data_IF_602790086445
#
_entry.id   IF_602790086445
#
_cell.length_a   1.000
_cell.length_b   1.000
_cell.length_c   1.000
_cell.angle_alpha   90.00
_cell.angle_beta   90.00
_cell.angle_gamma   90.00
#
_symmetry.space_group_name_H-M   'P 1'
#
loop_
_entity.id
_entity.type
_entity.pdbx_description
1 polymer ?
#
# COMPACT_ATOMS: atom_id res chain seq x y z
N UNK A 1 4.23 -3.51 -7.54
CA UNK A 1 4.02 -2.99 -9.39
C UNK A 1 3.68 -1.40 -9.13
N UNK A 2 2.44 -1.14 -9.08
CA UNK A 2 1.48 0.37 -9.43
C UNK A 2 2.60 1.49 -8.50
N UNK A 3 3.02 1.60 -7.66
CA UNK A 3 3.91 2.59 -7.13
C UNK A 3 5.33 2.49 -7.38
N UNK A 4 5.87 1.13 -7.68
CA UNK A 4 6.94 0.82 -7.35
C UNK A 4 7.77 1.88 -8.72
N UNK A 5 6.67 2.14 -9.76
CA UNK A 5 7.42 2.68 -10.50
C UNK A 5 6.55 4.85 -10.50
N UNK A 6 5.11 4.64 -10.47
CA UNK A 6 4.85 6.24 -10.38
C UNK A 6 5.04 6.83 -8.96
N UNK A 7 5.19 6.40 -7.81
CA UNK A 7 5.92 7.37 -6.76
C UNK A 7 7.26 8.20 -6.90
N UNK A 8 8.42 6.80 -7.38
CA UNK A 8 9.72 8.21 -7.58
C UNK A 8 9.34 9.12 -9.20
N UNK A 9 8.61 8.55 -9.74
CA UNK A 9 8.31 9.49 -10.98
C UNK A 9 7.18 10.75 -10.52
N UNK A 10 6.42 10.55 -9.42
CA UNK A 10 5.60 11.60 -9.01
C UNK A 10 6.20 12.89 -8.19
N UNK A 11 7.41 12.01 -7.28
CA UNK A 11 8.13 12.86 -6.15
C UNK A 11 8.98 13.47 -6.64
N UNK A 12 10.08 13.36 -8.05
CA UNK A 12 10.79 13.88 -9.48
C UNK A 12 10.14 15.36 -10.22
N UNK A 13 8.44 14.92 -10.61
CA UNK A 13 7.93 15.93 -11.57
C UNK A 13 7.40 16.77 -10.04
N UNK A 14 7.07 16.20 -9.23
CA UNK A 14 6.73 17.28 -8.46
C UNK A 14 6.59 17.37 -6.29
N UNK A 15 8.32 17.60 -6.58
CA UNK A 15 9.04 17.59 -4.88
C UNK A 15 8.20 17.96 -4.19
N UNK A 16 8.74 17.82 -2.57
CA UNK A 16 8.41 18.83 -1.67
C UNK A 16 9.24 19.66 -1.65
N UNK A 17 10.55 19.81 -1.95
CA UNK A 17 11.61 20.20 -1.33
C UNK A 17 12.38 20.38 -2.71
N UNK A 18 12.80 21.57 -3.18
CA UNK A 18 13.58 22.06 -4.20
C UNK A 18 12.69 22.18 -5.62
N UNK A 19 13.92 22.11 -6.86
CA UNK A 19 13.24 22.40 -8.21
C UNK A 19 13.17 21.16 -8.61
N UNK A 20 11.36 21.36 -9.33
CA UNK A 20 11.24 19.21 -9.69
C UNK A 20 12.50 19.46 -11.03
N UNK A 21 12.74 17.92 -11.95
CA UNK A 21 12.98 17.86 -12.70
C UNK A 21 14.62 17.88 -12.77
N UNK A 22 15.12 18.15 -11.64
CA UNK A 22 16.56 18.41 -11.35
C UNK A 22 17.46 16.96 -10.69
N UNK A 23 18.53 16.60 -11.28
CA UNK A 23 19.28 15.39 -10.27
C UNK A 23 19.15 15.59 -9.12
N UNK A 24 18.84 16.78 -8.18
CA UNK A 24 19.04 16.71 -6.79
C UNK A 24 17.45 16.11 -6.72
N UNK A 25 16.50 16.53 -7.22
CA UNK A 25 15.14 16.38 -7.33
C UNK A 25 14.62 14.75 -7.66
N UNK A 26 15.42 14.11 -8.45
CA UNK A 26 15.80 12.73 -8.89
C UNK A 26 16.10 12.03 -7.62
N UNK A 27 16.93 12.17 -6.64
CA UNK A 27 17.64 11.47 -5.95
C UNK A 27 16.99 11.62 -4.45
N UNK A 28 16.30 12.40 -4.30
CA UNK A 28 15.23 13.14 -3.20
C UNK A 28 14.01 12.02 -3.49
N UNK A 29 13.49 12.20 -4.73
CA UNK A 29 12.50 11.15 -4.73
C UNK A 29 12.62 9.71 -4.58
N UNK A 30 13.82 8.99 -5.02
CA UNK A 30 14.00 7.32 -4.68
C UNK A 30 14.09 7.41 -3.23
N UNK A 31 14.68 8.72 -2.42
CA UNK A 31 14.60 8.25 -1.29
C UNK A 31 13.57 8.25 -0.09
N UNK A 32 12.59 9.57 -0.72
CA UNK A 32 11.49 9.23 -0.14
C UNK A 32 10.59 8.44 -0.68
N UNK A 33 10.51 7.56 -1.46
CA UNK A 33 9.94 6.22 -2.06
C UNK A 33 10.62 5.00 -0.95
N UNK A 34 11.84 4.88 -0.80
CA UNK A 34 12.69 4.39 0.08
C UNK A 34 11.83 4.06 1.33
N UNK A 35 12.01 5.50 1.74
CA UNK A 35 11.36 5.93 3.11
C UNK A 35 10.12 5.36 3.38
N UNK A 36 8.71 5.46 2.23
CA UNK A 36 7.71 4.83 2.44
C UNK A 36 7.29 3.45 2.67
N UNK A 37 8.32 2.46 1.62
CA UNK A 37 8.35 1.16 1.28
C UNK A 37 9.58 0.53 2.24
N UNK A 38 9.95 1.17 2.95
CA UNK A 38 11.03 0.84 3.78
C UNK A 38 10.73 0.39 4.91
N UNK A 39 11.53 0.47 5.91
CA UNK A 39 11.71 0.16 7.36
C UNK A 39 10.07 0.42 8.17
N UNK A 40 9.72 1.39 8.36
CA UNK A 40 8.75 1.74 8.82
C UNK A 40 7.67 1.14 8.72
N UNK A 41 6.79 0.88 7.49
CA UNK A 41 6.19 0.17 6.91
C UNK A 41 6.06 -1.49 7.25
N UNK A 42 7.74 -1.93 7.34
CA UNK A 42 7.82 -3.82 7.42
C UNK A 42 7.61 -3.70 8.94
N UNK A 43 8.22 -2.50 9.91
CA UNK A 43 7.99 -2.59 11.68
C UNK A 43 6.71 -2.67 11.77
N UNK A 44 5.55 -1.99 11.63
CA UNK A 44 3.92 -2.18 11.72
C UNK A 44 3.79 -3.63 11.72
N UNK A 45 4.11 -4.24 10.68
CA UNK A 45 3.51 -5.69 10.15
C UNK A 45 4.46 -6.61 11.33
N UNK A 46 5.62 -6.51 11.48
CA UNK A 46 6.61 -7.49 12.11
C UNK A 46 6.22 -7.09 13.72
N UNK A 47 5.70 -6.12 14.22
CA UNK A 47 5.59 -6.05 15.85
C UNK A 47 4.04 -6.66 15.75
N UNK A 48 3.08 -6.80 14.71
CA UNK A 48 1.73 -7.27 14.88
C UNK A 48 1.73 -9.20 14.62
N UNK A 49 2.35 -9.16 13.36
CA UNK A 49 3.13 -10.50 13.46
C UNK A 49 3.87 -10.85 15.22
N UNK A 50 4.35 -10.55 15.41
CA UNK A 50 5.27 -10.98 16.59
C UNK A 50 4.12 -11.02 17.78
N UNK A 51 3.18 -10.45 17.86
CA UNK A 51 2.06 -10.01 19.50
C UNK A 51 1.30 -11.26 18.72
N UNK A 52 0.65 -11.51 17.68
CA UNK A 52 -0.28 -13.01 17.43
C UNK A 52 0.27 -13.85 17.52
N UNK A 53 1.63 -13.67 16.66
CA UNK A 53 2.33 -15.56 17.36
C UNK A 53 3.13 -16.05 18.44
N UNK A 54 3.03 -14.39 19.78
CA UNK A 54 3.53 -14.52 20.89
C UNK A 54 2.66 -15.10 21.54
N UNK A 55 1.16 -14.73 21.62
CA UNK A 55 -0.25 -14.71 22.20
C UNK A 55 -0.62 -16.36 21.91
N UNK A 56 -0.49 -16.73 20.06
CA UNK A 56 -1.26 -17.50 20.10
C UNK A 56 -0.07 -19.10 20.13
N UNK A 57 1.34 -18.65 19.71
CA UNK A 57 1.62 -20.26 20.05
C UNK A 57 2.26 -20.31 21.25
N UNK A 58 2.48 -19.20 22.47
CA UNK A 58 3.53 -19.35 23.98
C UNK A 58 1.89 -19.44 24.77
N UNK A 59 0.87 -18.83 25.11
CA UNK A 59 -0.10 -18.50 25.70
C UNK A 59 -1.47 -19.42 25.67
N UNK A 60 -1.52 -19.45 23.80
CA UNK A 60 -2.91 -20.72 23.51
C UNK A 60 -3.83 -20.01 23.06
N UNK A 61 -3.66 -18.74 23.28
CA UNK A 61 -5.16 -17.55 22.25
C UNK A 61 -5.43 -17.57 21.36
N UNK A 62 -6.56 -17.03 21.21
CA UNK A 62 -7.08 -17.52 19.58
C UNK A 62 -5.88 -16.46 18.58
N UNK A 63 -5.61 -16.41 17.13
CA UNK A 63 -5.04 -15.83 16.50
C UNK A 63 -5.95 -14.89 15.78
N UNK A 64 -6.47 -14.02 17.14
CA UNK A 64 -7.25 -12.66 16.51
C UNK A 64 -6.60 -11.51 17.67
N UNK A 65 -7.07 -9.90 16.38
CA UNK A 65 -6.22 -9.09 17.04
C UNK A 65 -6.88 -9.01 18.63
N UNK A 66 -7.90 -8.99 19.00
CA UNK A 66 -8.20 -9.31 20.17
C UNK A 66 -7.35 -9.98 21.49
N UNK A 67 -6.33 -10.57 20.77
CA UNK A 67 -5.48 -11.98 21.87
C UNK A 67 -4.53 -10.81 22.16
N UNK A 68 -4.34 -9.90 21.82
CA UNK A 68 -3.34 -8.46 22.12
C UNK A 68 -3.76 -7.50 23.00
N UNK A 69 -4.56 -7.86 23.35
CA UNK A 69 -5.27 -7.31 24.67
C UNK A 69 -5.16 -7.75 25.61
N UNK A 70 -5.03 -8.81 25.91
CA UNK A 70 -5.12 -9.79 27.27
C UNK A 70 -4.13 -9.44 28.31
N UNK A 71 -2.81 -9.11 27.93
CA UNK A 71 -1.87 -8.73 28.98
C UNK A 71 -3.03 -6.74 29.87
N UNK A 72 -3.45 -6.40 28.80
CA UNK A 72 -4.30 -5.06 29.64
C UNK A 72 -5.22 -5.46 30.08
N UNK A 73 -6.40 -5.77 29.52
CA UNK A 73 -7.65 -6.34 29.99
C UNK A 73 -8.30 -7.73 30.52
N UNK A 74 -7.14 -8.92 30.48
CA UNK A 74 -7.28 -9.95 30.88
C UNK A 74 -8.68 -10.72 30.05
N UNK A 75 -9.31 -11.98 31.03
CA UNK A 75 -10.12 -12.29 30.02
C UNK A 75 -11.47 -11.62 29.36
N UNK A 76 -11.79 -10.12 29.27
CA UNK A 76 -12.26 -9.28 28.77
C UNK A 76 -12.41 -9.24 27.60
N UNK A 77 -11.36 -9.73 27.01
CA UNK A 77 -11.17 -10.46 25.46
C UNK A 77 -11.98 -10.87 24.71
N UNK A 78 -12.80 -11.63 25.81
CA UNK A 78 -14.23 -12.61 25.27
C UNK A 78 -15.39 -11.80 25.16
N UNK A 79 -14.98 -10.35 25.80
CA UNK A 79 -16.37 -9.35 25.55
C UNK A 79 -16.46 -8.12 24.97
N UNK A 80 -17.66 -7.44 24.89
CA UNK A 80 -17.30 -6.60 23.89
C UNK A 80 -16.22 -6.10 23.54
N UNK A 81 -15.70 -5.28 24.50
CA UNK A 81 -14.22 -4.87 24.25
C UNK A 81 -13.69 -5.50 23.13
N UNK A 82 -13.47 -6.88 23.35
CA UNK A 82 -12.51 -7.68 22.25
C UNK A 82 -13.10 -7.80 21.26
N UNK A 83 -14.68 -8.00 20.86
CA UNK A 83 -15.25 -7.98 19.66
C UNK A 83 -15.13 -6.64 19.02
N UNK A 84 -14.59 -5.37 19.79
CA UNK A 84 -14.84 -3.44 18.38
C UNK A 84 -13.01 -4.17 18.18
N UNK A 85 -12.59 -4.44 18.52
CA UNK A 85 -11.12 -4.68 18.09
C UNK A 85 -11.16 -5.37 17.04
N UNK A 86 -11.47 -6.32 17.19
CA UNK A 86 -11.94 -7.51 16.17
C UNK A 86 -12.61 -6.74 14.75
N UNK A 87 -13.98 -6.19 14.88
CA UNK A 87 -14.35 -5.38 14.17
C UNK A 87 -13.90 -4.53 13.31
N UNK A 88 -12.97 -3.35 14.34
CA UNK A 88 -12.08 -2.13 13.62
C UNK A 88 -11.25 -3.15 12.63
N UNK A 89 -10.48 -4.24 13.09
CA UNK A 89 -9.22 -4.96 12.14
C UNK A 89 -10.37 -5.05 11.04
N UNK A 90 -11.31 -5.97 10.89
CA UNK A 90 -11.88 -7.49 9.96
C UNK A 90 -12.20 -5.86 8.88
N UNK A 91 -12.25 -4.39 9.41
CA UNK A 91 -13.21 -3.67 8.70
C UNK A 91 -11.63 -2.52 8.10
N UNK A 92 -10.37 -2.64 9.30
CA UNK A 92 -9.26 -2.10 8.67
C UNK A 92 -8.99 -2.73 7.22
N UNK A 93 -8.53 -4.27 7.16
CA UNK A 93 -8.57 -5.30 6.74
C UNK A 93 -9.15 -4.96 5.20
N UNK A 94 -10.85 -5.09 5.54
CA UNK A 94 -11.37 -4.98 3.98
C UNK A 94 -11.43 -3.83 3.32
N UNK A 95 -10.86 -2.30 3.92
CA UNK A 95 -10.70 -1.17 3.07
C UNK A 95 -9.64 -1.59 2.44
N UNK A 96 -8.49 -1.48 2.89
CA UNK A 96 -6.96 -1.94 2.36
C UNK A 96 -6.92 -2.73 1.49
N UNK A 97 -7.92 -3.87 1.35
CA UNK A 97 -7.54 -4.97 0.47
C UNK A 97 -8.72 -4.40 -1.00
N UNK A 98 -9.71 -3.36 -0.62
CA UNK A 98 -10.73 -2.89 -1.48
C UNK A 98 -10.14 -1.86 -2.27
N UNK A 99 -8.79 -1.30 -1.95
CA UNK A 99 -7.96 0.27 -2.50
C UNK A 99 -6.85 -1.14 -3.14
N UNK A 100 -6.31 -1.65 -2.59
CA UNK A 100 -5.11 -2.33 -3.57
C UNK A 100 -6.17 -3.23 -4.66
N UNK A 101 -7.21 -3.91 -4.79
CA UNK A 101 -7.24 -4.43 -5.70
C UNK A 101 -7.61 -2.84 -6.59
N UNK A 102 -8.52 -1.63 -6.11
CA UNK A 102 -8.90 -0.90 -7.37
C UNK A 102 -7.83 -0.72 -7.91
N UNK A 103 -6.50 -0.07 -7.25
CA UNK A 103 -5.29 -0.29 -8.05
C UNK A 103 -4.59 -1.15 -9.07
N UNK A 104 -4.94 -2.94 -8.38
CA UNK A 104 -4.65 -3.35 -9.78
C UNK A 104 -5.28 -3.12 -10.79
N UNK A 105 -7.09 -3.04 -10.73
CA UNK A 105 -7.74 -2.89 -12.02
C UNK A 105 -7.39 -1.84 -12.86
N UNK A 106 -7.43 -0.57 -12.12
CA UNK A 106 -6.94 0.58 -12.90
C UNK A 106 -5.55 0.27 -14.03
N UNK A 107 -4.28 -0.11 -13.17
CA UNK A 107 -3.28 -0.92 -13.97
C UNK A 107 -3.98 -1.81 -15.39
N UNK A 108 -4.51 -2.53 -15.30
CA UNK A 108 -4.75 -4.02 -15.79
C UNK A 108 -5.80 -2.81 -16.93
N UNK A 109 -6.62 -2.18 -16.63
CA UNK A 109 -7.68 -1.76 -17.17
C UNK A 109 -6.58 -0.62 -18.47
N UNK A 110 -5.42 0.00 -18.00
CA UNK A 110 -4.71 0.76 -18.54
C UNK A 110 -3.87 -0.25 -20.08
N UNK A 111 -3.30 -1.22 -18.96
CA UNK A 111 -2.42 -2.17 -19.85
C UNK A 111 -3.41 -3.01 -21.34
N UNK A 112 -4.76 -2.96 -20.71
CA UNK A 112 -5.76 -3.31 -21.60
C UNK A 112 -5.87 -2.25 -22.86
N UNK A 113 -6.16 -1.30 -22.45
CA UNK A 113 -6.24 0.23 -23.56
C UNK A 113 -5.12 0.27 -24.65
N UNK A 114 -3.86 -0.37 -23.59
CA UNK A 114 -2.72 -0.19 -24.55
C UNK A 114 -2.34 -1.03 -25.67
N UNK A 115 -2.70 -2.12 -25.35
CA UNK A 115 -2.49 -3.62 -26.00
C UNK A 115 -3.63 -3.30 -27.34
N UNK A 116 -5.36 -3.52 -26.59
CA UNK A 116 -6.26 -3.75 -27.45
C UNK A 116 -7.56 -2.62 -27.93
N UNK A 117 -6.89 -1.69 -27.24
CA UNK A 117 -8.12 -0.43 -27.11
C UNK A 117 -9.21 -0.43 -25.88
N UNK A 118 -9.19 -0.97 -25.33
CA UNK A 118 -10.21 -1.11 -24.27
C UNK A 118 -10.20 0.11 -23.71
N UNK A 119 -11.88 0.92 -23.72
CA UNK A 119 -11.62 2.20 -23.28
C UNK A 119 -11.84 2.06 -21.59
N UNK A 120 -11.15 2.92 -21.02
CA UNK A 120 -10.66 3.47 -19.88
C UNK A 120 -12.00 4.23 -19.06
N UNK A 121 -12.91 3.15 -18.84
CA UNK A 121 -14.24 3.71 -17.82
C UNK A 121 -14.49 2.79 -16.54
N UNK A 122 -15.54 3.54 -16.21
CA UNK A 122 -15.79 3.16 -14.98
C UNK A 122 -16.78 1.49 -14.71
N UNK A 123 -17.36 1.68 -16.08
CA UNK A 123 -18.18 -0.10 -16.29
C UNK A 123 -17.10 -1.08 -16.43
N UNK A 124 -15.92 -0.82 -17.32
CA UNK A 124 -15.07 -1.88 -17.82
C UNK A 124 -14.18 -2.16 -16.59
N UNK A 125 -14.33 -1.14 -15.80
CA UNK A 125 -13.43 -1.28 -14.66
C UNK A 125 -13.75 -2.04 -13.23
N UNK A 126 -15.65 -1.82 -12.84
CA UNK A 126 -16.45 -2.54 -12.68
C UNK A 126 -16.19 -3.75 -12.87
N UNK A 127 -16.39 -4.29 -13.99
CA UNK A 127 -16.72 -5.55 -14.73
C UNK A 127 -15.32 -6.35 -14.33
N UNK A 128 -13.99 -5.45 -14.64
CA UNK A 128 -12.71 -6.28 -14.13
C UNK A 128 -13.12 -6.65 -12.87
N UNK A 129 -13.42 -5.89 -11.56
CA UNK A 129 -13.35 -6.14 -10.64
C UNK A 129 -14.19 -7.94 -10.15
N UNK A 130 -15.43 -7.57 -10.73
CA UNK A 130 -15.96 -8.44 -10.49
C UNK A 130 -15.75 -9.41 -10.85
N UNK A 131 -14.60 -9.41 -12.22
CA UNK A 131 -14.20 -11.19 -12.69
C UNK A 131 -13.11 -11.14 -11.87
N UNK A 132 -11.89 -10.33 -11.62
CA UNK A 132 -11.15 -10.55 -10.90
C UNK A 132 -11.45 -11.46 -9.06
N UNK A 133 -12.17 -10.58 -8.64
CA UNK A 133 -12.74 -11.49 -7.33
C UNK A 133 -13.82 -12.66 -7.41
N UNK A 134 -14.49 -12.86 -8.75
CA UNK A 134 -14.98 -14.20 -9.22
C UNK A 134 -13.96 -15.27 -9.23
N UNK A 135 -12.84 -15.33 -9.84
CA UNK A 135 -11.46 -16.08 -10.00
C UNK A 135 -11.33 -16.11 -8.66
N UNK A 136 -11.15 -15.23 -7.90
CA UNK A 136 -10.47 -15.70 -6.61
C UNK A 136 -11.19 -16.39 -5.48
N UNK A 137 -12.72 -16.17 -5.66
CA UNK A 137 -13.80 -16.83 -4.33
C UNK A 137 -13.72 -18.06 -5.00
N UNK A 138 -13.55 -18.43 -6.30
CA UNK A 138 -13.46 -19.76 -6.90
C UNK A 138 -12.05 -20.73 -6.48
N UNK A 139 -11.17 -19.53 -6.71
CA UNK A 139 -10.02 -20.51 -5.67
C UNK A 139 -10.03 -20.52 -4.78
N UNK A 140 -10.53 -19.93 -3.82
CA UNK A 140 -10.65 -20.07 -2.25
C UNK A 140 -11.66 -20.95 -1.84
N UNK A 141 -12.81 -21.26 -2.96
CA UNK A 141 -13.88 -22.50 -2.22
C UNK A 141 -13.04 -23.78 -2.46
N UNK A 142 -11.98 -23.73 -3.78
CA UNK A 142 -11.80 -24.83 -4.55
C UNK A 142 -10.73 -25.41 -3.24
N UNK A 143 -10.25 -25.03 -2.26
CA UNK A 143 -8.79 -25.39 -1.49
C UNK A 143 -8.55 -24.30 -1.18
N UNK A 144 -7.88 -23.27 -0.34
CA UNK A 144 -7.10 -22.15 0.00
C UNK A 144 -5.65 -22.93 -0.02
N UNK A 145 -5.20 -24.16 0.64
CA UNK A 145 -3.79 -24.22 0.73
C UNK A 145 -3.68 -24.48 -0.44
N UNK A 146 -4.36 -24.97 -1.58
CA UNK A 146 -3.57 -25.11 -2.94
C UNK A 146 -3.63 -24.39 -4.01
N UNK A 147 -4.70 -23.21 -3.65
CA UNK A 147 -4.99 -22.71 -4.45
C UNK A 147 -3.87 -21.04 -4.51
N UNK A 148 -4.09 -21.45 -3.25
CA UNK A 148 -3.62 -19.81 -2.62
C UNK A 148 -1.82 -20.35 -3.24
N UNK A 149 -1.25 -21.05 -2.99
CA UNK A 149 0.12 -21.39 -2.93
C UNK A 149 0.74 -21.47 -4.27
N UNK A 150 -0.60 -22.12 -5.38
CA UNK A 150 0.35 -22.01 -6.77
C UNK A 150 0.21 -20.78 -7.09
N UNK A 151 -1.21 -19.93 -6.83
CA UNK A 151 -1.32 -18.32 -7.14
C UNK A 151 -0.08 -18.07 -6.69
N UNK A 152 0.37 -17.89 -5.77
CA UNK A 152 1.88 -17.15 -5.02
C UNK A 152 2.74 -17.52 -5.70
N UNK A 153 3.49 -19.00 -6.04
CA UNK A 153 4.41 -19.42 -6.73
C UNK A 153 4.45 -18.51 -8.06
N UNK A 154 3.46 -18.85 -9.00
CA UNK A 154 3.11 -18.03 -10.00
C UNK A 154 3.66 -16.40 -9.90
N UNK A 155 3.10 -15.72 -8.95
CA UNK A 155 3.20 -14.36 -8.61
C UNK A 155 4.66 -14.06 -8.55
N UNK A 156 5.18 -14.77 -8.27
CA UNK A 156 6.92 -14.80 -7.34
C UNK A 156 7.30 -14.99 -8.53
N UNK A 157 7.09 -16.26 -9.30
CA UNK A 157 8.02 -15.93 -11.02
C UNK A 157 8.01 -14.84 -11.61
N UNK A 158 6.61 -14.49 -11.87
CA UNK A 158 6.53 -13.72 -12.71
C UNK A 158 6.71 -12.28 -12.10
N UNK A 159 7.24 -11.73 -11.08
CA UNK A 159 7.95 -10.98 -10.49
C UNK A 159 9.49 -10.85 -10.60
N UNK A 160 10.03 -12.03 -10.28
CA UNK A 160 11.59 -12.21 -10.62
C UNK A 160 12.02 -11.97 -12.05
N UNK A 161 10.59 -12.92 -13.20
CA UNK A 161 10.89 -12.69 -14.36
C UNK A 161 11.10 -10.84 -14.67
N UNK A 162 10.28 -10.64 -14.26
CA UNK A 162 10.28 -8.85 -14.41
C UNK A 162 11.25 -8.41 -13.92
N UNK A 163 11.68 -8.65 -12.78
CA UNK A 163 12.98 -8.02 -12.31
C UNK A 163 13.96 -8.22 -13.06
N UNK A 164 14.32 -9.49 -13.20
CA UNK A 164 15.54 -9.90 -14.55
C UNK A 164 15.61 -9.19 -15.41
N UNK A 165 14.34 -8.98 -16.20
CA UNK A 165 14.18 -8.27 -17.61
C UNK A 165 14.38 -6.92 -17.60
N UNK A 166 14.10 -5.95 -16.31
CA UNK A 166 14.33 -4.62 -16.51
C UNK A 166 16.00 -5.14 -16.07
N UNK A 167 16.36 -5.71 -15.14
CA UNK A 167 18.15 -5.93 -14.79
C UNK A 167 18.80 -6.21 -16.12
N UNK A 168 18.70 -6.65 -16.65
CA UNK A 168 19.50 -7.18 -18.08
C UNK A 168 18.78 -6.45 -18.92
N UNK A 169 17.52 -5.94 -19.61
CA UNK A 169 17.99 -4.83 -20.75
C UNK A 169 17.82 -3.45 -20.57
N UNK A 170 17.71 -3.19 -19.06
CA UNK A 170 18.31 -1.65 -18.45
C UNK A 170 19.52 -1.50 -18.52
N UNK A 171 19.98 -0.05 -17.92
CA UNK A 171 21.63 0.01 -17.87
C UNK A 171 21.99 -0.51 -16.43
N UNK A 172 22.38 -2.05 -16.45
CA UNK A 172 22.40 -2.70 -15.01
C UNK A 172 23.23 -1.99 -14.28
N UNK A 173 24.49 -1.54 -14.92
CA UNK A 173 25.96 -1.02 -13.96
C UNK A 173 24.82 0.52 -13.05
N UNK A 174 23.66 1.32 -13.68
CA UNK A 174 23.35 2.54 -13.20
C UNK A 174 22.08 1.78 -11.95
N UNK A 175 21.64 0.74 -12.51
CA UNK A 175 20.50 0.23 -11.52
C UNK A 175 21.25 0.06 -10.06
N UNK A 176 22.48 -0.85 -10.15
CA UNK A 176 23.04 -2.18 -8.82
C UNK A 176 24.02 -0.15 -8.42
N UNK A 177 24.37 0.60 -9.09
CA UNK A 177 24.97 2.08 -8.38
C UNK A 177 24.07 2.95 -7.53
N UNK A 178 22.54 2.71 -8.76
CA UNK A 178 21.36 3.85 -7.81
C UNK A 178 21.20 2.62 -6.46
N UNK A 179 21.17 1.39 -6.58
CA UNK A 179 20.24 0.53 -5.35
C UNK A 179 21.39 0.80 -4.43
N UNK A 180 22.71 0.89 -4.16
CA UNK A 180 23.32 0.88 -3.47
C UNK A 180 23.97 2.95 -3.04
N UNK A 181 23.63 3.48 -3.63
CA UNK A 181 23.84 4.85 -3.34
C UNK A 181 22.38 5.10 -2.88
N UNK A 182 21.21 4.84 -3.28
CA UNK A 182 19.66 4.97 -2.63
C UNK A 182 19.57 4.28 -1.08
N UNK A 183 20.19 2.83 -1.02
CA UNK A 183 20.46 2.52 0.05
C UNK A 183 21.07 3.32 0.90
N UNK A 184 22.26 3.75 1.03
CA UNK A 184 23.14 4.43 1.97
C UNK A 184 22.32 5.93 2.01
N UNK A 185 21.50 6.39 1.20
CA UNK A 185 21.10 7.59 1.32
C UNK A 185 19.63 8.02 1.90
N UNK A 186 18.84 6.38 2.14
CA UNK A 186 18.19 5.95 2.77
C UNK A 186 18.28 5.80 4.85
N UNK A 187 19.30 4.81 4.55
CA UNK A 187 19.61 5.06 5.60
C UNK A 187 20.30 6.31 6.93
N UNK A 188 20.66 6.97 6.28
CA UNK A 188 21.35 8.17 6.33
C UNK A 188 20.53 9.12 6.90
N UNK A 189 19.15 8.93 6.25
CA UNK A 189 18.33 10.53 6.64
C UNK A 189 17.08 9.93 6.71
N UNK A 190 17.14 8.59 7.25
CA UNK A 190 15.74 7.41 8.21
C UNK A 190 15.58 8.69 9.25
N UNK A 191 16.37 9.08 10.23
CA UNK A 191 15.96 9.45 11.69
C UNK A 191 15.07 10.97 11.04
N UNK A 192 16.45 11.67 10.05
CA UNK A 192 16.04 12.98 9.81
C UNK A 192 14.32 13.14 9.38
N UNK A 193 14.13 12.10 8.16
CA UNK A 193 12.51 12.11 7.54
C UNK A 193 12.07 11.88 8.63
N UNK A 194 11.84 10.57 9.42
CA UNK A 194 11.01 10.84 10.20
C UNK A 194 10.45 11.84 11.19
N UNK A 195 11.12 12.49 11.72
CA UNK A 195 10.56 13.52 12.56
C UNK A 195 10.76 15.10 11.45
N UNK A 196 10.30 14.82 10.66
CA UNK A 196 10.39 16.38 8.99
C UNK A 196 8.94 16.27 9.15
N UNK A 197 8.65 17.29 9.99
CA UNK A 197 7.08 17.81 10.13
C UNK A 197 6.76 19.01 9.01
N UNK A 198 8.18 19.50 8.51
CA UNK A 198 8.25 20.59 7.05
C UNK A 198 7.64 22.17 8.47
N UNK A 199 7.64 22.30 9.85
CA UNK A 199 7.84 23.66 10.52
C UNK A 199 7.99 24.46 10.10
N UNK A 200 9.05 24.51 9.37
CA UNK A 200 9.77 26.14 8.89
C UNK A 200 9.52 26.48 7.78
N UNK A 201 9.03 25.59 6.60
CA UNK A 201 8.64 25.80 5.22
C UNK A 201 7.21 24.80 4.93
N UNK A 202 5.98 25.55 5.59
CA UNK A 202 4.63 25.24 5.72
C UNK A 202 4.10 24.66 4.37
N UNK A 203 4.45 23.58 4.09
CA UNK A 203 4.22 23.03 2.95
C UNK A 203 2.45 22.69 3.21
N UNK A 204 1.89 22.79 2.03
CA UNK A 204 0.38 22.49 2.30
C UNK A 204 -0.10 20.99 2.63
N UNK A 205 -0.92 21.40 3.68
CA UNK A 205 -1.11 20.08 4.27
C UNK A 205 -1.53 18.83 3.16
N UNK A 206 -2.09 19.16 2.19
CA UNK A 206 -2.00 18.38 0.84
C UNK A 206 -0.74 17.83 0.29
N UNK A 207 0.45 17.67 0.68
CA UNK A 207 1.36 17.27 0.22
C UNK A 207 1.53 15.75 1.14
N UNK A 208 1.99 16.32 2.56
CA UNK A 208 2.41 15.43 4.10
C UNK A 208 0.76 14.05 4.00
N UNK A 209 -0.28 14.61 3.54
CA UNK A 209 -1.41 14.25 3.26
C UNK A 209 -1.45 13.10 1.92
N UNK A 210 -1.04 13.88 1.21
CA UNK A 210 -1.08 12.92 -0.51
C UNK A 210 0.14 11.80 -0.67
N UNK A 211 1.46 12.24 0.03
CA UNK A 211 2.50 11.40 0.13
C UNK A 211 1.54 9.81 1.19
N UNK A 212 0.92 9.80 2.48
CA UNK A 212 0.14 9.20 3.44
C UNK A 212 -0.99 8.54 3.25
N UNK A 213 -2.03 9.44 2.59
CA UNK A 213 -3.28 9.57 2.29
C UNK A 213 -3.39 10.24 1.04
N UNK A 214 -4.00 9.68 -0.21
CA UNK A 214 -4.13 10.29 -1.35
C UNK A 214 -5.03 11.06 -1.08
N UNK A 215 -4.58 11.95 -2.47
CA UNK A 215 -5.89 13.02 -3.66
C UNK A 215 -4.70 13.33 -4.34
N UNK A 216 -5.83 13.50 -5.55
CA UNK A 216 -5.20 13.50 -6.74
C UNK A 216 -5.76 14.92 -6.14
N UNK A 217 -5.19 16.30 -7.50
CA UNK A 217 -5.91 17.24 -7.59
C UNK A 217 -4.52 18.29 -8.10
N UNK A 218 -4.11 18.77 -9.30
CA UNK A 218 -4.77 18.40 -10.46
C UNK A 218 -3.75 18.71 -12.03
N UNK A 219 -3.95 18.13 -13.45
CA UNK A 219 -3.49 18.82 -14.30
C UNK A 219 -3.75 18.34 -15.82
N UNK A 220 -5.40 18.05 -15.90
CA UNK A 220 -5.66 18.06 -17.26
C UNK A 220 -7.28 18.49 -17.27
N UNK A 221 -6.95 19.40 -17.93
CA UNK A 221 -8.72 19.98 -18.34
C UNK A 221 -9.83 19.03 -18.77
N UNK A 222 -10.81 19.19 -17.84
CA UNK A 222 -11.78 18.52 -18.34
C UNK A 222 -12.92 18.67 -17.70
N UNK A 223 -14.05 19.76 -17.90
CA UNK A 223 -15.03 20.23 -17.29
C UNK A 223 -16.48 19.39 -17.00
N UNK A 224 -16.80 19.57 -15.70
CA UNK A 224 -18.56 19.50 -15.36
C UNK A 224 -18.61 17.84 -15.30
N UNK A 225 -19.12 17.51 -13.85
CA UNK A 225 -19.76 16.46 -13.55
C UNK A 225 -19.77 16.30 -12.21
N UNK A 226 -19.22 17.12 -11.12
CA UNK A 226 -20.60 16.85 -10.14
C UNK A 226 -20.55 18.37 -9.55
N UNK A 227 -22.22 18.88 -9.66
CA UNK A 227 -22.16 19.88 -8.51
C UNK A 227 -22.72 19.55 -7.17
N UNK A 228 -21.91 20.00 -6.31
CA UNK A 228 -22.69 20.72 -5.07
C UNK A 228 -21.74 22.14 -4.21
N UNK A 229 -22.70 23.15 -4.48
CA UNK A 229 -22.43 24.00 -4.12
C UNK A 229 -22.61 24.10 -2.37
N UNK A 230 -21.98 25.02 -1.45
CA UNK A 230 -21.94 26.19 -0.33
C UNK A 230 -21.76 25.46 0.76
N UNK A 231 -21.24 26.49 2.15
CA UNK A 231 -21.27 26.60 3.04
C UNK A 231 -20.71 25.54 4.17
N UNK A 232 -19.01 26.24 4.80
CA UNK A 232 -19.53 26.67 6.31
C UNK A 232 -19.10 25.79 7.07
N UNK A 233 -17.96 25.58 7.73
CA UNK A 233 -17.33 25.04 9.47
C UNK A 233 -17.47 24.07 9.40
N UNK A 234 -16.61 23.25 10.47
CA UNK A 234 -15.50 22.64 10.35
C UNK A 234 -15.61 21.03 11.54
N UNK A 235 -14.75 20.34 11.58
CA UNK A 235 -14.60 19.43 12.52
C UNK A 235 -15.74 17.79 12.08
N UNK A 236 -14.58 16.95 12.41
CA UNK A 236 -15.04 15.69 11.90
C UNK A 236 -14.34 14.68 10.66
N UNK A 237 -13.18 14.08 10.68
CA UNK A 237 -12.95 12.54 10.00
C UNK A 237 -11.76 12.18 10.24
N UNK A 238 -11.50 11.05 10.99
CA UNK A 238 -10.18 10.73 11.26
C UNK A 238 -9.89 9.02 10.84
N UNK A 239 -9.01 9.07 10.30
CA UNK A 239 -8.81 7.54 10.16
C UNK A 239 -7.95 7.34 8.56
N UNK A 240 -6.91 7.96 8.38
CA UNK A 240 -5.23 7.22 7.74
C UNK A 240 -5.38 5.45 7.31
N UNK A 241 -5.61 5.51 5.99
CA UNK A 241 -5.10 4.28 5.47
C UNK A 241 -3.88 3.79 5.53
N UNK A 242 -3.42 2.42 5.66
CA UNK A 242 -2.58 1.46 5.74
C UNK A 242 -3.03 0.61 4.20
N UNK A 243 -2.30 0.61 3.14
CA UNK A 243 -2.43 -0.75 2.31
C UNK A 243 -2.40 -1.74 2.81
N UNK A 244 -3.19 -3.08 2.70
CA UNK A 244 -2.78 -4.64 2.78
C UNK A 244 -2.28 -4.84 1.63
N UNK A 245 -0.89 -5.28 1.37
CA UNK A 245 -0.42 -6.13 0.48
C UNK A 245 0.08 -7.04 1.33
N UNK A 246 -1.03 -8.20 1.98
CA UNK A 246 -0.94 -8.93 2.48
C UNK A 246 -2.21 -10.10 3.22
N UNK A 247 -3.11 -9.58 2.84
CA UNK A 247 -4.46 -10.46 4.08
C UNK A 247 -4.75 -12.07 3.17
N UNK A 248 -3.52 -12.74 2.51
CA UNK A 248 -3.76 -14.18 2.03
C UNK A 248 -2.95 -14.84 3.15
N UNK A 249 -3.09 -15.04 4.21
CA UNK A 249 -2.66 -15.66 5.50
C UNK A 249 -4.11 -16.26 6.36
N UNK A 250 -5.08 -16.99 6.16
CA UNK A 250 -5.15 -17.97 7.24
C UNK A 250 -5.15 -19.25 7.12
N UNK A 251 -4.39 -19.89 8.46
CA UNK A 251 -4.14 -21.43 7.74
C UNK A 251 -2.70 -22.06 7.49
N UNK A 252 -1.34 -21.57 7.74
CA UNK A 252 -0.56 -22.28 8.00
C UNK A 252 -0.68 -23.68 9.46
N UNK A 253 -0.71 -24.53 9.62
CA UNK A 253 -0.81 -25.26 10.97
C UNK A 253 -1.72 -25.76 11.76
N UNK A 254 -2.80 -26.54 11.23
CA UNK A 254 -2.82 -27.38 12.02
C UNK A 254 -2.06 -28.25 12.19
#
# INVERSE_FOLDING_TARGET
MFFGVAEPVMHYLSPPVGTPETVAAAKEAMRLTFFHWGLHAWAIYAIVALILAFFSYRHGLPLTLRSALYPIIGDRIYGPVGHAVDIFAVIGTVFGVATSLGYGVLQVNAGLNHLFGVPINETVQVILIVVITGLATISVVSGPDKGIRILSELNLGLALLLLALVLCLGPTVLLLKSFVENTGGYLSELVSKTFNLYAYEPKSSKWLGAGHYCTGDGGFHGRRLWGCSSHGSPAGEPFASLSPACCLFPRVLR
#
